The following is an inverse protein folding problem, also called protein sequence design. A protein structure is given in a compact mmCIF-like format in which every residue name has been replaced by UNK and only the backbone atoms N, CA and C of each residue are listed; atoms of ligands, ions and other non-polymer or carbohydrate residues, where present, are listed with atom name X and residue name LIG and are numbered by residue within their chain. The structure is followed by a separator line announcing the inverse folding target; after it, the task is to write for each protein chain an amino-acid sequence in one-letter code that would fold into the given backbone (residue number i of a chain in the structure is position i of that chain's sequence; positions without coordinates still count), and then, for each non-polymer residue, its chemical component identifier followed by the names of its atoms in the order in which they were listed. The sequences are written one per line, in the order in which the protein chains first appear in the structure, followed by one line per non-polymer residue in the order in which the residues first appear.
data_IF_465475145325
#
_entry.id   IF_465475145325
#
_cell.length_a   1.000
_cell.length_b   1.000
_cell.length_c   1.000
_cell.angle_alpha   90.00
_cell.angle_beta   90.00
_cell.angle_gamma   90.00
#
_symmetry.space_group_name_H-M   'P 1'
#
loop_
_entity.id
_entity.type
_entity.pdbx_description
1 polymer ?
#
# COMPACT_ATOMS: atom_id res chain seq x y z
N UNK A 1 -40.79 49.03 15.13
CA UNK A 1 -39.22 48.57 13.94
C UNK A 1 -39.88 48.14 12.63
N UNK A 2 -38.96 48.07 11.72
CA UNK A 2 -39.08 47.11 10.45
C UNK A 2 -38.80 45.80 11.08
N UNK A 3 -39.75 44.95 10.46
CA UNK A 3 -39.68 43.21 10.69
C UNK A 3 -39.05 43.02 9.37
N UNK A 4 -37.92 42.30 9.31
CA UNK A 4 -37.29 42.17 8.20
C UNK A 4 -37.70 40.42 7.73
N UNK A 5 -38.07 40.52 6.67
CA UNK A 5 -38.47 39.11 5.94
C UNK A 5 -37.51 38.31 5.39
N UNK A 6 -37.13 37.37 5.23
CA UNK A 6 -36.22 36.52 4.63
C UNK A 6 -37.02 35.11 4.24
N UNK A 7 -36.57 35.28 3.18
CA UNK A 7 -37.12 33.40 2.06
C UNK A 7 -35.77 32.94 1.87
N UNK A 8 -35.71 31.42 2.04
CA UNK A 8 -34.76 30.55 1.76
C UNK A 8 -35.44 29.73 0.28
N UNK A 9 -34.53 29.68 -0.67
CA UNK A 9 -34.65 29.30 -1.80
C UNK A 9 -34.70 27.45 -1.43
N UNK A 10 -35.31 27.19 -2.59
CA UNK A 10 -36.10 25.42 -2.83
C UNK A 10 -34.22 24.42 -2.76
N UNK A 11 -33.36 25.16 -3.09
CA UNK A 11 -32.13 25.26 -3.05
C UNK A 11 -31.19 25.29 -1.51
N UNK A 12 -31.81 26.03 -0.75
CA UNK A 12 -30.54 26.15 0.99
C UNK A 12 -30.44 24.85 0.86
N UNK A 13 -31.27 24.01 1.42
CA UNK A 13 -31.38 22.75 1.99
C UNK A 13 -29.81 21.68 1.24
N UNK A 14 -30.10 21.89 0.07
CA UNK A 14 -28.49 21.13 -0.86
C UNK A 14 -27.38 22.35 -0.77
N UNK A 15 -27.44 23.45 -1.33
CA UNK A 15 -26.09 24.46 -0.54
C UNK A 15 -25.35 24.05 1.06
N UNK A 16 -26.50 23.85 1.78
CA UNK A 16 -25.78 23.39 3.32
C UNK A 16 -25.33 22.56 3.10
N UNK A 17 -25.49 21.15 2.47
CA UNK A 17 -25.34 19.52 2.34
C UNK A 17 -23.98 19.92 1.42
N UNK A 18 -23.94 20.75 0.56
CA UNK A 18 -22.66 20.91 -0.13
C UNK A 18 -21.28 21.39 0.67
N UNK A 19 -21.59 22.50 1.67
CA UNK A 19 -20.67 23.47 2.43
C UNK A 19 -20.47 22.45 3.66
N UNK A 20 -21.13 21.32 4.01
CA UNK A 20 -20.73 20.48 5.37
C UNK A 20 -20.07 19.41 4.70
N UNK A 21 -20.61 19.19 3.85
CA UNK A 21 -19.39 17.90 2.75
C UNK A 21 -18.27 18.19 2.73
N UNK A 22 -17.96 19.58 1.84
CA UNK A 22 -16.84 20.21 1.63
C UNK A 22 -15.38 20.57 2.84
N UNK A 23 -16.11 20.73 3.93
CA UNK A 23 -15.84 20.95 5.61
C UNK A 23 -14.93 19.61 5.48
N UNK A 24 -15.71 18.37 5.34
CA UNK A 24 -15.31 16.63 5.45
C UNK A 24 -14.57 16.31 5.04
N UNK A 25 -14.60 16.62 3.60
CA UNK A 25 -13.92 15.57 2.06
C UNK A 25 -12.02 16.75 1.55
N UNK A 26 -12.98 18.29 1.47
CA UNK A 26 -12.04 18.99 1.22
C UNK A 26 -10.70 19.71 2.14
N UNK A 27 -11.89 20.14 2.98
CA UNK A 27 -10.97 21.33 4.37
C UNK A 27 -10.63 20.04 5.45
N UNK A 28 -10.82 18.83 5.66
CA UNK A 28 -10.24 17.84 6.22
C UNK A 28 -10.74 17.86 7.91
N UNK A 29 -12.27 18.56 8.22
CA UNK A 29 -12.54 19.64 9.35
C UNK A 29 -14.00 18.70 9.59
N UNK A 30 -14.25 17.84 10.49
CA UNK A 30 -15.55 16.59 10.60
C UNK A 30 -16.06 17.49 11.61
N UNK A 31 -15.61 17.88 12.13
CA UNK A 31 -16.14 19.04 13.46
C UNK A 31 -16.76 20.53 13.05
N UNK A 32 -16.29 20.88 12.31
CA UNK A 32 -16.92 21.85 11.17
C UNK A 32 -17.58 21.57 10.02
N UNK A 33 -17.86 20.16 9.69
CA UNK A 33 -18.81 19.78 8.91
C UNK A 33 -20.24 19.15 9.51
N UNK A 34 -20.17 19.12 10.73
CA UNK A 34 -20.98 18.90 11.50
C UNK A 34 -21.49 20.13 12.36
N UNK A 35 -21.08 21.40 12.30
CA UNK A 35 -21.09 22.09 13.27
C UNK A 35 -22.29 23.53 12.01
N UNK A 36 -21.90 22.95 10.95
CA UNK A 36 -22.56 23.43 9.55
C UNK A 36 -23.88 23.53 9.13
N UNK A 37 -24.56 22.21 9.99
CA UNK A 37 -25.89 21.56 10.26
C UNK A 37 -25.84 22.23 11.47
N UNK A 38 -25.78 21.84 12.69
CA UNK A 38 -26.39 22.09 13.91
C UNK A 38 -26.33 23.53 14.27
N UNK A 39 -25.47 24.71 13.43
CA UNK A 39 -25.65 25.54 13.98
C UNK A 39 -26.50 26.38 12.75
N UNK A 40 -26.46 25.65 11.81
CA UNK A 40 -27.60 26.42 10.54
C UNK A 40 -29.07 26.37 11.13
N UNK A 41 -29.50 24.56 11.46
CA UNK A 41 -30.67 24.17 12.04
C UNK A 41 -31.01 23.94 13.52
N UNK A 42 -31.70 24.95 13.90
CA UNK A 42 -31.90 25.06 15.29
C UNK A 42 -32.51 23.69 15.86
N UNK A 43 -31.84 23.06 17.12
CA UNK A 43 -31.89 22.16 17.56
C UNK A 43 -31.92 20.80 16.82
N UNK A 44 -31.05 20.89 16.01
CA UNK A 44 -31.02 19.54 15.24
C UNK A 44 -29.90 18.56 16.08
N UNK A 45 -30.32 17.93 16.18
CA UNK A 45 -29.46 16.22 16.78
C UNK A 45 -28.31 16.14 15.80
N UNK A 46 -27.04 16.04 16.51
CA UNK A 46 -25.67 15.02 15.64
C UNK A 46 -26.28 14.25 14.98
N UNK A 47 -27.24 13.71 15.43
CA UNK A 47 -27.31 11.74 14.93
C UNK A 47 -28.12 12.29 13.37
N UNK A 48 -28.58 13.62 13.43
CA UNK A 48 -29.29 13.64 12.39
C UNK A 48 -28.28 14.64 11.15
N UNK A 49 -27.18 15.29 11.90
CA UNK A 49 -26.60 16.20 11.21
C UNK A 49 -25.70 14.71 10.42
N UNK A 50 -25.10 13.86 11.23
CA UNK A 50 -24.42 12.58 10.61
C UNK A 50 -25.25 11.99 9.39
N UNK A 51 -26.21 11.99 9.17
CA UNK A 51 -26.96 11.51 8.32
C UNK A 51 -27.34 12.43 7.16
N UNK A 52 -27.71 13.58 7.90
CA UNK A 52 -27.69 13.95 6.16
C UNK A 52 -26.18 14.67 5.43
N UNK A 53 -24.81 14.53 6.73
CA UNK A 53 -23.75 14.45 5.98
C UNK A 53 -23.29 13.40 4.85
N UNK A 54 -24.08 11.86 5.19
CA UNK A 54 -23.51 10.56 4.22
C UNK A 54 -24.89 10.76 3.35
N UNK A 55 -25.57 12.01 3.36
CA UNK A 55 -27.01 11.86 2.37
C UNK A 55 -27.88 10.98 2.38
N UNK A 56 -28.26 10.38 3.68
CA UNK A 56 -29.47 9.25 3.70
C UNK A 56 -30.53 10.47 4.44
N UNK A 57 -30.38 11.67 4.81
CA UNK A 57 -31.13 12.57 5.08
C UNK A 57 -31.15 14.07 4.15
N UNK A 58 -32.27 14.34 3.63
CA UNK A 58 -31.91 15.73 3.24
C UNK A 58 -32.88 16.58 3.50
N UNK A 59 -32.36 18.06 3.46
CA UNK A 59 -33.00 19.52 4.05
C UNK A 59 -33.83 19.98 2.41
N UNK A 60 -35.25 19.96 2.76
CA UNK A 60 -36.11 20.65 2.09
C UNK A 60 -36.43 21.80 2.40
N UNK A 61 -36.88 22.46 1.40
CA UNK A 61 -37.61 24.12 2.21
C UNK A 61 -38.89 24.04 1.56
N UNK A 62 -39.78 24.02 2.14
CA UNK A 62 -41.41 23.97 1.72
C UNK A 62 -41.81 25.27 0.86
N UNK A 63 -42.81 25.16 0.50
CA UNK A 63 -42.88 26.33 -0.90
C UNK A 63 -43.29 27.89 -0.25
N UNK A 64 -43.47 27.86 1.36
CA UNK A 64 -43.40 29.03 1.75
C UNK A 64 -42.24 30.06 1.93
N UNK A 65 -41.23 29.06 1.65
CA UNK A 65 -39.90 29.73 1.49
C UNK A 65 -39.25 29.73 3.26
N UNK A 66 -39.95 29.33 4.38
CA UNK A 66 -39.80 29.24 5.60
C UNK A 66 -39.20 28.60 6.37
N UNK A 67 -40.37 27.44 5.96
CA UNK A 67 -39.68 26.30 7.04
C UNK A 67 -38.80 25.37 6.42
N UNK A 68 -38.83 24.43 6.84
CA UNK A 68 -37.05 23.55 6.44
C UNK A 68 -37.59 22.55 7.23
N UNK A 69 -37.97 21.06 6.60
CA UNK A 69 -37.79 20.18 6.92
C UNK A 69 -36.55 19.09 6.59
N UNK A 70 -36.32 18.34 7.96
CA UNK A 70 -35.38 16.97 7.45
C UNK A 70 -36.08 15.66 7.28
N UNK A 71 -35.86 15.08 6.09
CA UNK A 71 -36.94 13.94 5.27
C UNK A 71 -36.07 12.95 5.10
N UNK A 72 -36.32 11.86 5.02
CA UNK A 72 -35.25 10.68 4.13
C UNK A 72 -35.53 10.81 2.97
N UNK A 73 -33.91 11.02 2.26
CA UNK A 73 -33.70 11.13 0.57
C UNK A 73 -34.68 10.07 -0.03
N UNK A 74 -35.58 10.51 -1.00
CA UNK A 74 -36.25 9.64 -2.00
C UNK A 74 -35.08 10.25 -3.48
N UNK A 75 -34.69 9.07 -3.86
CA UNK A 75 -34.27 9.15 -5.35
C UNK A 75 -34.74 9.62 -6.60
N UNK A 76 -36.09 9.70 -6.12
CA UNK A 76 -36.71 10.08 -7.85
C UNK A 76 -37.11 11.52 -7.36
N UNK A 77 -36.88 11.96 -6.37
CA UNK A 77 -36.88 13.83 -6.04
C UNK A 77 -35.61 14.22 -5.23
N UNK A 78 -34.50 13.79 -4.93
CA UNK A 78 -33.36 14.38 -4.40
C UNK A 78 -32.14 13.83 -5.45
N UNK A 79 -32.57 13.49 -6.72
CA UNK A 79 -31.40 12.91 -7.29
C UNK A 79 -30.11 14.45 -7.34
N UNK A 80 -30.36 15.69 -7.30
CA UNK A 80 -29.50 15.87 -7.32
C UNK A 80 -29.00 16.91 -6.06
N UNK A 81 -29.27 16.08 -5.10
CA UNK A 81 -29.08 16.47 -3.12
C UNK A 81 -27.33 15.85 -3.86
N UNK A 82 -26.29 16.26 -3.13
CA UNK A 82 -24.87 15.63 -2.71
C UNK A 82 -25.22 13.92 -2.23
N UNK A 83 -24.59 13.23 -2.39
CA UNK A 83 -24.24 11.99 -2.11
C UNK A 83 -22.94 11.27 -1.75
N UNK A 84 -22.56 11.80 -0.72
CA UNK A 84 -20.70 11.66 -1.19
C UNK A 84 -20.67 9.84 -0.98
N UNK A 85 -19.88 8.97 -1.63
CA UNK A 85 -19.76 8.04 -1.05
C UNK A 85 -18.34 7.64 -1.04
N UNK A 86 -18.38 7.77 0.46
CA UNK A 86 -17.61 7.30 1.77
C UNK A 86 -16.47 6.40 1.15
N UNK A 87 -16.93 5.36 1.12
CA UNK A 87 -15.99 4.33 0.76
C UNK A 87 -14.86 4.38 -0.53
N UNK A 88 -15.79 4.56 -1.61
CA UNK A 88 -14.92 5.12 -2.73
C UNK A 88 -13.72 6.42 -2.42
N UNK A 89 -14.22 7.51 -1.55
CA UNK A 89 -13.11 8.45 -1.08
C UNK A 89 -12.48 8.03 0.15
N UNK A 90 -12.04 6.97 1.07
CA UNK A 90 -11.88 6.67 1.62
C UNK A 90 -10.66 5.67 1.55
N UNK A 91 -11.11 4.92 0.45
CA UNK A 91 -9.97 3.98 -0.36
C UNK A 91 -8.70 4.86 -1.23
N UNK A 92 -9.42 5.94 -1.81
CA UNK A 92 -8.71 6.36 -2.27
C UNK A 92 -7.21 7.59 -1.78
N UNK A 93 -8.08 8.08 -0.27
CA UNK A 93 -7.21 8.78 0.34
C UNK A 93 -5.80 7.80 0.63
N UNK A 94 -6.02 6.67 1.25
CA UNK A 94 -5.53 5.72 1.65
C UNK A 94 -4.51 5.34 0.35
N UNK A 95 -4.70 5.51 -0.75
CA UNK A 95 -3.68 4.31 -1.82
C UNK A 95 -2.78 6.24 -2.00
N UNK A 96 -3.92 6.87 -1.58
CA UNK A 96 -3.14 8.27 -2.11
C UNK A 96 -1.61 8.84 -1.23
N UNK A 97 -2.09 8.54 0.06
CA UNK A 97 -1.15 8.65 1.27
C UNK A 97 0.31 7.71 0.83
N UNK A 98 -0.25 6.71 0.39
CA UNK A 98 0.84 5.62 -0.07
C UNK A 98 1.76 6.39 -1.43
N UNK A 99 0.85 6.83 -2.25
CA UNK A 99 1.76 7.18 -3.66
C UNK A 99 2.13 8.44 -3.55
N UNK A 100 1.73 9.75 -3.12
CA UNK A 100 2.47 10.51 -2.81
C UNK A 100 3.53 10.78 -1.77
N UNK A 101 3.30 10.10 -0.55
CA UNK A 101 4.58 9.42 0.29
C UNK A 101 5.80 9.12 -0.28
N UNK A 102 5.61 7.79 -1.28
CA UNK A 102 6.42 7.35 -1.75
C UNK A 102 7.42 8.53 -2.51
N UNK A 103 6.86 9.00 -3.23
CA UNK A 103 7.10 10.12 -3.87
C UNK A 103 8.22 11.04 -3.29
N UNK A 104 7.36 11.35 -2.03
CA UNK A 104 8.08 12.17 -1.47
C UNK A 104 9.59 11.36 -0.61
N UNK A 105 9.33 10.48 -0.24
CA UNK A 105 10.46 9.75 0.47
C UNK A 105 11.71 9.25 -0.58
N UNK A 106 10.97 8.99 -1.79
CA UNK A 106 12.44 8.83 -3.27
C UNK A 106 12.90 10.54 -3.00
N UNK A 107 12.53 11.76 -3.29
CA UNK A 107 12.76 12.70 -2.88
C UNK A 107 13.87 13.34 -1.96
N UNK A 108 13.34 12.77 -0.52
CA UNK A 108 14.43 13.03 0.12
C UNK A 108 15.72 11.92 0.26
N UNK A 109 15.27 10.87 0.01
CA UNK A 109 16.37 9.76 0.01
C UNK A 109 17.17 10.39 -1.58
N UNK A 110 17.40 10.93 -2.41
CA UNK A 110 17.91 11.86 -3.48
C UNK A 110 18.84 12.66 -2.76
N UNK A 111 18.42 13.84 -2.15
CA UNK A 111 18.42 14.74 -1.41
C UNK A 111 19.76 14.10 -0.05
N UNK A 112 19.54 13.13 0.74
CA UNK A 112 20.34 12.47 1.44
C UNK A 112 21.96 12.05 0.97
N UNK A 113 21.57 11.20 -0.63
CA UNK A 113 22.38 10.96 -1.37
C UNK A 113 23.46 11.91 -1.91
N UNK A 114 22.64 12.99 -2.01
CA UNK A 114 23.86 13.94 -2.66
C UNK A 114 24.40 14.87 -1.53
N UNK A 115 23.85 14.62 -0.62
CA UNK A 115 24.62 15.36 0.72
C UNK A 115 25.66 14.53 1.36
N UNK A 116 25.74 12.79 1.26
CA UNK A 116 26.63 11.79 1.02
C UNK A 116 27.67 11.84 0.18
N UNK A 117 27.59 12.16 -1.12
CA UNK A 117 28.73 12.21 -2.39
C UNK A 117 29.47 13.34 -2.21
N UNK A 118 28.72 14.33 -1.48
CA UNK A 118 29.12 16.00 -1.25
C UNK A 118 29.81 16.21 0.13
N UNK A 119 30.40 14.98 0.96
CA UNK A 119 30.34 14.92 2.33
C UNK A 119 29.74 16.07 3.60
N UNK A 120 28.80 16.53 3.04
CA UNK A 120 28.07 17.14 3.65
C UNK A 120 27.74 18.68 3.31
N UNK A 121 28.87 18.85 2.56
CA UNK A 121 29.56 20.14 1.80
C UNK A 121 28.84 20.96 0.30
N UNK A 122 28.63 21.97 0.34
CA UNK A 122 28.53 22.54 -1.16
C UNK A 122 29.05 23.60 -0.86
N UNK A 123 29.96 24.31 -2.32
CA UNK A 123 30.90 25.40 -2.36
C UNK A 123 29.92 26.31 -3.22
N UNK A 124 30.02 27.47 -2.65
CA UNK A 124 29.67 29.04 -3.91
C UNK A 124 31.00 29.32 -4.23
N UNK A 125 30.29 29.93 -5.63
CA UNK A 125 31.99 30.96 -6.14
C UNK A 125 30.95 32.41 -5.34
N UNK A 126 32.09 33.30 -5.21
CA UNK A 126 31.88 34.96 -4.62
C UNK A 126 32.57 35.45 -5.52
N UNK A 127 32.06 36.53 -6.02
CA UNK A 127 33.40 37.86 -6.54
C UNK A 127 33.78 38.47 -5.56
N UNK A 128 34.82 39.25 -5.36
CA UNK A 128 35.73 39.58 -4.55
C UNK A 128 34.66 41.19 -4.23
N UNK A 129 34.18 41.71 -5.10
CA UNK A 129 33.42 42.58 -4.68
C UNK A 129 32.11 42.67 -4.00
N UNK A 130 31.34 41.25 -3.93
CA UNK A 130 30.29 41.18 -3.36
C UNK A 130 30.90 40.55 -1.42
N UNK A 131 31.78 39.82 -1.85
CA UNK A 131 32.78 39.93 -0.19
C UNK A 131 33.67 41.20 0.64
N UNK A 132 33.67 41.84 -0.23
CA UNK A 132 34.59 43.31 0.32
C UNK A 132 33.24 44.08 0.59
N UNK A 133 31.81 44.08 0.00
CA UNK A 133 30.74 45.05 0.44
C UNK A 133 30.24 44.08 1.60
N UNK A 134 30.27 42.91 1.94
CA UNK A 134 30.03 42.24 3.24
C UNK A 134 30.85 42.18 4.18
N UNK A 135 31.86 42.22 3.90
CA UNK A 135 32.97 42.41 5.02
C UNK A 135 33.18 43.63 6.07
N UNK A 136 32.86 45.17 4.95
CA UNK A 136 33.12 45.93 4.99
C UNK A 136 31.90 46.94 5.66
N UNK A 137 30.71 46.63 4.88
CA UNK A 137 29.65 47.04 5.11
C UNK A 137 28.13 46.09 5.85
N UNK A 138 28.43 45.19 5.84
CA UNK A 138 27.76 43.65 6.26
C UNK A 138 26.76 43.58 5.56
N UNK A 139 26.98 43.96 4.10
CA UNK A 139 25.88 43.90 2.82
C UNK A 139 25.88 42.32 2.81
N UNK A 140 24.60 41.68 2.41
CA UNK A 140 24.73 40.59 2.20
C UNK A 140 23.94 40.27 1.03
N UNK A 141 23.47 41.39 0.48
CA UNK A 141 22.45 40.88 -0.90
C UNK A 141 22.98 39.99 -1.85
N UNK A 142 24.10 40.29 -2.49
CA UNK A 142 24.67 39.93 -3.47
C UNK A 142 25.04 38.48 -2.77
N UNK A 143 25.18 37.97 -1.85
CA UNK A 143 25.93 36.59 -1.94
C UNK A 143 24.41 35.79 -1.66
N UNK A 144 23.54 36.54 -0.77
CA UNK A 144 21.77 35.92 -0.61
C UNK A 144 21.25 35.17 -1.94
N UNK A 145 21.35 36.74 -3.17
CA UNK A 145 20.98 36.51 -4.23
C UNK A 145 21.45 35.14 -5.22
N UNK A 146 22.89 35.19 -4.69
CA UNK A 146 23.77 33.65 -5.69
C UNK A 146 23.27 32.48 -4.79
N UNK A 147 23.04 32.24 -3.37
CA UNK A 147 22.44 31.49 -2.82
C UNK A 147 20.78 31.42 -2.98
N UNK A 148 20.35 32.20 -3.36
CA UNK A 148 19.09 31.99 -3.09
C UNK A 148 18.09 31.49 -4.65
N UNK A 149 19.19 32.43 -5.66
CA UNK A 149 18.68 31.20 -7.17
C UNK A 149 19.57 30.41 -7.59
N UNK A 150 20.32 29.63 -6.45
CA UNK A 150 21.32 27.87 -7.19
C UNK A 150 19.90 26.81 -7.01
N UNK A 151 19.87 26.24 -8.22
CA UNK A 151 19.14 25.45 -7.81
C UNK A 151 19.04 24.00 -7.08
N UNK A 152 19.92 23.68 -6.14
CA UNK A 152 20.66 23.09 -5.42
C UNK A 152 19.68 23.70 -3.99
N UNK A 153 19.69 24.54 -3.68
CA UNK A 153 18.91 25.49 -2.73
C UNK A 153 17.84 25.56 -2.75
N UNK A 154 17.13 26.14 -3.78
CA UNK A 154 15.47 26.01 -4.05
C UNK A 154 15.06 24.12 -4.19
N UNK A 155 15.68 23.34 -4.56
CA UNK A 155 15.38 21.61 -4.75
C UNK A 155 15.45 21.75 -3.16
N UNK A 156 16.38 21.63 -2.40
CA UNK A 156 16.36 21.66 -0.81
C UNK A 156 14.94 22.39 -0.26
N UNK A 157 14.66 23.84 -0.52
CA UNK A 157 13.75 24.35 -0.22
C UNK A 157 12.32 23.69 -0.01
N UNK A 158 12.01 23.17 -1.78
CA UNK A 158 10.99 22.80 -2.16
C UNK A 158 10.45 20.97 -1.14
N UNK A 159 11.72 20.49 -1.32
CA UNK A 159 11.74 19.08 -0.95
C UNK A 159 11.20 19.06 0.73
N UNK A 160 11.62 19.93 1.23
CA UNK A 160 11.43 20.14 2.89
C UNK A 160 9.74 21.03 3.10
N UNK A 161 9.32 21.97 2.21
CA UNK A 161 8.16 22.18 1.95
C UNK A 161 6.97 21.19 2.04
N UNK A 162 7.58 20.55 0.84
CA UNK A 162 6.69 19.87 0.40
C UNK A 162 6.40 18.54 1.24
N UNK A 163 7.17 17.99 2.31
CA UNK A 163 7.07 17.06 3.08
C UNK A 163 6.54 17.66 4.75
N UNK A 164 6.62 18.48 5.02
CA UNK A 164 5.97 19.02 5.80
C UNK A 164 4.64 19.17 5.79
N UNK A 165 3.91 19.79 3.83
CA UNK A 165 2.93 19.91 3.59
C UNK A 165 2.53 18.75 3.71
N UNK A 166 2.76 17.76 3.24
CA UNK A 166 2.41 16.47 3.38
C UNK A 166 2.19 15.79 5.03
N UNK A 167 3.45 15.97 5.57
CA UNK A 167 2.71 15.28 7.17
C UNK A 167 1.73 15.97 7.56
N UNK A 168 1.73 17.19 7.42
CA UNK A 168 0.70 18.09 7.93
C UNK A 168 -1.15 17.81 7.70
N UNK A 169 -1.33 17.85 6.03
CA UNK A 169 -2.00 17.34 5.33
C UNK A 169 -2.79 15.88 6.11
N UNK A 170 -1.61 14.75 6.11
CA UNK A 170 -1.66 13.11 6.29
C UNK A 170 -2.14 13.33 7.82
N UNK A 171 -1.72 13.78 8.88
CA UNK A 171 -1.99 13.97 10.35
C UNK A 171 -3.49 14.46 10.32
N UNK A 172 -3.80 15.47 9.38
CA UNK A 172 -5.43 16.06 9.62
C UNK A 172 -6.54 14.32 8.96
N UNK A 173 -6.01 14.36 7.79
CA UNK A 173 -6.67 13.11 7.35
C UNK A 173 -6.89 11.77 7.99
N UNK A 174 -6.29 11.47 9.58
CA UNK A 174 -6.29 11.06 10.19
C UNK A 174 -7.99 10.93 11.33
N UNK A 175 -7.83 12.41 11.51
CA UNK A 175 -8.92 12.84 12.23
C UNK A 175 -10.43 12.27 11.54
N UNK A 176 -9.99 12.87 10.37
CA UNK A 176 -11.43 12.24 8.96
C UNK A 176 -11.78 10.67 9.38
N UNK A 177 -10.51 9.98 9.38
CA UNK A 177 -10.81 8.18 8.95
C UNK A 177 -11.41 7.72 10.24
N UNK A 178 -11.00 8.48 11.57
CA UNK A 178 -11.04 8.44 13.06
C UNK A 178 -12.90 8.42 13.27
N UNK A 179 -12.87 9.55 12.73
CA UNK A 179 -14.91 9.91 12.38
C UNK A 179 -15.37 8.88 11.58
N UNK A 180 -14.92 8.89 10.29
CA UNK A 180 -15.58 7.83 9.66
C UNK A 180 -15.49 6.98 10.14
N UNK A 181 -14.76 6.25 10.24
CA UNK A 181 -14.73 4.90 10.97
C UNK A 181 -15.82 4.42 11.79
N UNK A 182 -16.08 5.59 12.97
CA UNK A 182 -16.60 5.42 13.54
C UNK A 182 -17.87 5.45 13.76
N UNK A 183 -17.84 6.67 12.84
CA UNK A 183 -19.69 7.26 12.89
C UNK A 183 -20.17 5.90 11.25
N UNK A 184 -19.45 5.31 10.97
CA UNK A 184 -20.00 4.64 9.48
C UNK A 184 -19.37 3.35 9.29
N UNK A 185 -18.98 2.31 10.79
CA UNK A 185 -18.56 1.15 11.02
C UNK A 185 -19.29 0.03 9.93
N UNK A 186 -20.66 0.14 9.52
CA UNK A 186 -21.19 -0.60 8.52
C UNK A 186 -21.04 -0.51 7.16
N UNK A 187 -20.42 0.39 7.06
CA UNK A 187 -20.02 0.98 5.62
C UNK A 187 -18.10 0.80 4.95
N UNK A 188 -17.73 1.33 6.64
CA UNK A 188 -16.42 2.28 6.46
C UNK A 188 -15.57 0.53 7.47
N UNK A 189 -15.38 -0.24 7.06
CA UNK A 189 -14.91 -1.90 7.76
C UNK A 189 -12.82 -1.29 7.80
N UNK A 190 -12.40 -0.98 9.25
CA UNK A 190 -11.23 -0.93 9.02
C UNK A 190 -9.98 -1.99 8.80
N UNK A 191 -10.68 -3.19 9.13
CA UNK A 191 -10.16 -4.61 9.16
C UNK A 191 -10.64 -5.14 7.64
N UNK A 192 -11.03 -4.30 6.34
CA UNK A 192 -11.03 -4.91 4.98
C UNK A 192 -9.71 -4.00 4.52
N UNK A 193 -8.89 -3.56 4.85
CA UNK A 193 -7.57 -2.69 4.33
C UNK A 193 -6.04 -3.12 5.09
N UNK A 194 -6.31 -2.71 6.60
CA UNK A 194 -5.14 -2.64 7.29
C UNK A 194 -5.50 -2.33 8.90
N UNK A 195 -5.11 -3.59 9.78
CA UNK A 195 -5.37 -3.80 10.98
C UNK A 195 -4.81 -2.40 12.19
N UNK A 196 -5.25 -2.19 13.23
CA UNK A 196 -4.43 -1.06 13.98
C UNK A 196 -2.55 -1.45 14.77
N UNK A 197 -1.85 -0.46 14.45
CA UNK A 197 -0.85 -0.19 14.95
C UNK A 197 0.21 0.24 13.85
N UNK A 198 0.48 1.70 14.26
CA UNK A 198 1.45 2.41 12.74
C UNK A 198 0.38 2.60 11.27
N UNK A 199 -0.54 2.90 10.95
CA UNK A 199 -1.14 3.50 9.97
C UNK A 199 -0.69 3.30 8.55
N UNK A 200 0.55 3.79 8.57
CA UNK A 200 1.36 4.10 7.26
C UNK A 200 2.84 4.22 7.50
N UNK A 201 3.69 2.94 8.07
CA UNK A 201 5.13 3.06 7.83
C UNK A 201 5.99 3.77 7.07
N UNK A 202 5.17 4.51 5.85
CA UNK A 202 5.82 5.47 4.62
C UNK A 202 5.96 6.96 5.27
N UNK A 203 4.78 7.11 6.36
CA UNK A 203 4.92 8.51 6.90
C UNK A 203 6.71 8.32 8.20
N UNK A 204 6.38 7.40 8.74
CA UNK A 204 7.36 7.05 9.68
C UNK A 204 8.51 7.50 9.03
N UNK A 205 8.98 6.66 7.59
CA UNK A 205 10.05 6.59 7.08
C UNK A 205 10.36 8.26 6.74
N UNK A 206 9.17 9.14 5.84
CA UNK A 206 9.61 10.31 6.00
C UNK A 206 9.66 11.34 6.82
N UNK A 207 9.27 10.92 7.49
CA UNK A 207 9.53 11.94 9.21
C UNK A 207 10.97 11.68 9.74
N UNK A 208 11.34 10.40 9.59
CA UNK A 208 12.84 10.16 9.57
C UNK A 208 13.55 10.60 9.00
N UNK A 209 13.24 10.38 7.95
CA UNK A 209 14.53 11.35 6.59
C UNK A 209 14.99 12.78 7.07
N UNK A 210 12.90 13.56 6.65
CA UNK A 210 13.08 14.95 6.92
C UNK A 210 13.90 15.57 8.31
N UNK A 211 13.57 14.61 9.60
CA UNK A 211 14.18 15.17 10.67
C UNK A 211 15.85 15.14 10.58
N UNK A 212 16.70 13.76 10.34
CA UNK A 212 17.81 13.83 9.72
C UNK A 212 18.30 15.14 9.09
N UNK A 213 17.77 15.40 8.10
CA UNK A 213 17.60 16.09 7.01
C UNK A 213 17.73 17.66 7.88
N UNK A 214 16.78 17.92 8.44
CA UNK A 214 16.87 19.20 9.22
C UNK A 214 17.41 19.56 10.52
N UNK A 215 17.52 18.34 11.52
CA UNK A 215 18.80 18.44 12.39
C UNK A 215 20.21 18.09 12.06
N UNK A 216 20.51 18.01 10.25
CA UNK A 216 21.82 17.46 9.95
C UNK A 216 22.75 16.60 10.72
N UNK A 217 22.02 15.51 10.63
CA UNK A 217 22.52 13.97 11.53
C UNK A 217 23.21 13.64 10.32
N UNK A 218 24.48 13.73 10.08
CA UNK A 218 25.35 13.24 8.54
C UNK A 218 25.33 11.69 8.90
N UNK A 219 25.51 11.31 10.39
CA UNK A 219 26.05 9.82 10.49
C UNK A 219 24.96 8.91 10.52
N UNK A 220 23.23 9.60 10.61
CA UNK A 220 22.11 8.79 10.77
C UNK A 220 22.13 8.74 9.15
N UNK A 221 22.31 9.74 8.24
CA UNK A 221 22.00 9.64 6.94
C UNK A 221 23.19 8.66 6.76
N UNK A 222 24.29 8.88 6.45
CA UNK A 222 24.97 7.90 6.26
C UNK A 222 24.92 6.63 6.61
N UNK A 223 24.19 6.05 7.66
CA UNK A 223 23.63 4.99 8.52
C UNK A 223 22.51 4.17 7.47
N UNK A 224 21.82 5.55 7.17
CA UNK A 224 20.73 5.00 6.53
C UNK A 224 21.00 4.35 4.87
N UNK A 225 21.57 5.07 4.91
CA UNK A 225 22.38 4.73 2.75
C UNK A 225 22.96 3.34 2.73
N UNK A 226 23.76 3.28 4.21
CA UNK A 226 24.88 1.78 4.08
C UNK A 226 23.77 0.40 4.46
N UNK A 227 23.01 0.81 4.96
CA UNK A 227 22.00 0.18 5.19
C UNK A 227 21.11 -0.39 3.87
N UNK A 228 20.02 0.20 3.24
CA UNK A 228 19.68 0.34 1.84
C UNK A 228 20.96 -0.10 0.89
N UNK A 229 21.93 0.16 1.11
CA UNK A 229 22.93 -0.62 0.05
C UNK A 229 23.54 -1.83 -0.32
N UNK A 230 23.12 -2.20 1.44
CA UNK A 230 23.70 -3.96 1.74
C UNK A 230 22.93 -4.03 1.39
N UNK A 231 21.30 -4.04 1.25
CA UNK A 231 20.10 -4.40 1.33
C UNK A 231 20.31 -4.90 -0.48
N UNK A 232 20.27 -4.18 -1.11
CA UNK A 232 20.24 -4.28 -2.50
C UNK A 232 21.49 -5.08 -3.19
N UNK A 233 22.80 -4.43 -2.31
CA UNK A 233 23.87 -5.85 -2.76
C UNK A 233 23.70 -7.24 -2.49
N UNK A 234 23.15 -7.67 -1.26
CA UNK A 234 22.04 -8.73 -0.91
C UNK A 234 21.71 -9.21 -2.06
N UNK A 235 20.59 -8.76 -2.61
CA UNK A 235 19.69 -9.20 -3.59
C UNK A 235 20.14 -9.43 -4.89
N UNK A 236 21.24 -8.47 -5.16
CA UNK A 236 22.11 -8.78 -6.54
C UNK A 236 23.52 -9.93 -6.12
N UNK A 237 24.26 -10.28 -5.00
CA UNK A 237 24.50 -11.34 -5.24
C UNK A 237 23.52 -11.99 -4.70
N UNK A 238 22.48 -12.84 -4.56
CA UNK A 238 21.77 -13.54 -4.53
C UNK A 238 21.11 -13.80 -5.74
N UNK A 239 20.93 -13.06 -6.54
CA UNK A 239 20.78 -13.11 -8.14
C UNK A 239 21.53 -13.96 -8.89
N UNK A 240 22.93 -13.09 -8.52
CA UNK A 240 24.40 -13.73 -9.25
C UNK A 240 24.27 -15.01 -9.11
N UNK A 241 24.47 -15.87 -7.60
CA UNK A 241 24.42 -16.68 -7.18
C UNK A 241 23.20 -18.21 -7.98
N UNK A 242 22.01 -17.46 -7.75
CA UNK A 242 20.97 -18.15 -8.59
C UNK A 242 21.43 -18.41 -10.35
N UNK A 243 21.68 -17.43 -10.60
CA UNK A 243 22.36 -17.67 -11.98
C UNK A 243 23.10 -18.31 -12.39
N UNK A 244 24.24 -18.88 -11.50
CA UNK A 244 25.23 -19.79 -11.53
C UNK A 244 24.75 -20.96 -11.10
N UNK A 245 23.73 -21.19 -10.42
CA UNK A 245 23.08 -22.60 -10.16
C UNK A 245 21.96 -23.13 -11.43
N UNK A 246 21.30 -21.98 -11.77
CA UNK A 246 20.69 -22.51 -13.54
C UNK A 246 21.36 -22.41 -14.41
N UNK A 247 22.38 -21.85 -14.66
CA UNK A 247 23.38 -21.87 -15.83
C UNK A 247 22.95 -23.19 -16.82
N UNK A 248 22.70 -23.98 -16.36
CA UNK A 248 22.31 -25.32 -17.26
C UNK A 248 21.13 -25.55 -16.63
N UNK A 249 20.62 -26.58 -18.21
CA UNK A 249 18.95 -26.58 -17.89
C UNK A 249 18.52 -27.52 -16.47
N UNK A 250 17.67 -27.35 -16.21
CA UNK A 250 17.32 -27.39 -14.63
C UNK A 250 16.61 -28.86 -14.29
N UNK A 251 17.53 -29.59 -13.80
CA UNK A 251 16.84 -30.48 -13.33
C UNK A 251 15.96 -30.97 -11.76
N UNK A 252 15.05 -32.21 -12.01
CA UNK A 252 14.72 -32.64 -10.85
C UNK A 252 15.95 -32.85 -9.49
N UNK A 253 15.25 -32.64 -8.30
CA UNK A 253 15.95 -32.83 -6.96
C UNK A 253 15.32 -33.35 -6.69
N UNK A 254 15.94 -33.97 -4.79
CA UNK A 254 15.54 -34.97 -4.29
C UNK A 254 14.65 -33.70 -2.75
N UNK A 255 12.81 -33.64 -3.14
CA UNK A 255 12.79 -32.68 -2.08
C UNK A 255 13.22 -32.63 -0.63
N UNK A 256 13.65 -33.89 -0.16
CA UNK A 256 13.96 -33.87 0.81
C UNK A 256 15.36 -33.17 1.39
N UNK A 257 16.28 -32.02 0.09
CA UNK A 257 17.04 -31.44 0.84
C UNK A 257 16.80 -30.45 0.78
N UNK A 258 15.85 -29.95 1.46
CA UNK A 258 15.13 -28.88 1.88
C UNK A 258 15.65 -27.48 1.69
N UNK A 259 15.64 -27.31 0.21
CA UNK A 259 15.86 -26.38 -0.15
C UNK A 259 14.81 -25.26 0.02
N UNK A 260 15.44 -23.68 -0.45
CA UNK A 260 14.82 -22.62 0.51
C UNK A 260 13.13 -22.51 -0.45
N UNK A 261 13.37 -22.74 -1.62
CA UNK A 261 11.63 -22.54 -2.23
C UNK A 261 12.43 -23.69 -3.52
N UNK A 262 10.17 -24.15 -4.21
CA UNK A 262 10.88 -24.69 -4.83
C UNK A 262 9.56 -25.16 -5.73
N UNK A 263 8.88 -26.01 -6.79
CA UNK A 263 7.99 -26.02 -7.47
C UNK A 263 7.66 -27.66 -7.53
N UNK A 264 6.90 -28.31 -7.18
CA UNK A 264 6.96 -29.77 -7.38
C UNK A 264 5.52 -29.68 -8.60
N UNK A 265 5.83 -30.96 -9.52
CA UNK A 265 5.15 -30.90 -10.77
C UNK A 265 3.94 -31.92 -10.36
N UNK A 266 3.27 -32.24 -11.29
CA UNK A 266 2.13 -33.58 -11.19
C UNK A 266 2.54 -35.01 -10.82
N UNK A 267 3.71 -34.88 -11.70
CA UNK A 267 4.29 -36.42 -11.49
C UNK A 267 5.24 -36.56 -10.34
N UNK A 268 5.48 -35.71 -9.57
CA UNK A 268 6.19 -35.80 -8.27
C UNK A 268 8.12 -35.02 -8.62
N UNK A 269 7.91 -34.75 -9.42
CA UNK A 269 9.43 -34.18 -9.66
C UNK A 269 9.37 -32.74 -9.05
N UNK A 270 10.59 -32.56 -7.92
CA UNK A 270 10.72 -31.25 -7.60
C UNK A 270 11.89 -30.34 -7.98
N UNK A 271 11.47 -29.11 -8.46
CA UNK A 271 12.71 -28.45 -8.72
C UNK A 271 12.77 -27.35 -7.83
N UNK A 272 14.12 -27.29 -7.04
CA UNK A 272 14.57 -26.57 -5.84
C UNK A 272 15.48 -25.63 -5.90
N UNK A 273 15.70 -24.42 -5.28
CA UNK A 273 16.72 -23.78 -5.54
C UNK A 273 16.84 -22.94 -3.94
N UNK A 274 18.47 -22.83 -3.77
CA UNK A 274 18.52 -22.07 -2.22
C UNK A 274 18.79 -20.77 -2.51
N UNK A 275 18.57 -19.98 -1.48
CA UNK A 275 18.91 -18.69 -1.29
C UNK A 275 18.00 -17.51 -0.07
N UNK A 276 17.80 -16.70 -0.27
CA UNK A 276 17.46 -15.43 1.15
C UNK A 276 16.18 -15.27 1.02
N UNK A 277 15.74 -14.62 -0.98
CA UNK A 277 14.41 -14.10 -1.64
C UNK A 277 13.92 -14.86 -1.84
N UNK A 278 12.81 -15.22 -1.19
CA UNK A 278 11.61 -16.74 -1.67
C UNK A 278 11.05 -16.00 -3.00
N UNK A 279 10.53 -14.95 -3.11
CA UNK A 279 9.90 -14.69 -4.51
C UNK A 279 10.68 -14.37 -5.92
N UNK A 280 11.75 -14.40 -5.31
CA UNK A 280 12.79 -14.13 -6.73
C UNK A 280 13.10 -15.84 -6.74
N UNK A 281 13.46 -16.41 -6.28
CA UNK A 281 13.81 -18.37 -5.89
C UNK A 281 12.15 -18.80 -7.27
N UNK A 282 11.31 -19.07 -6.74
CA UNK A 282 10.33 -18.89 -7.87
C UNK A 282 10.07 -18.47 -8.72
N UNK A 283 10.32 -17.24 -9.30
CA UNK A 283 10.13 -16.82 -10.55
C UNK A 283 11.50 -17.24 -11.11
N UNK A 284 12.65 -17.45 -10.77
CA UNK A 284 13.83 -17.69 -11.26
C UNK A 284 13.25 -19.42 -12.02
N UNK A 285 12.96 -20.00 -10.92
CA UNK A 285 12.89 -21.50 -10.74
C UNK A 285 11.71 -21.79 -12.21
N UNK A 286 10.74 -20.44 -12.09
CA UNK A 286 9.65 -20.86 -13.21
C UNK A 286 10.25 -20.82 -14.75
N UNK A 287 11.06 -19.64 -14.59
CA UNK A 287 11.54 -19.56 -15.95
C UNK A 287 12.68 -20.44 -16.56
N UNK A 288 13.39 -20.76 -15.45
CA UNK A 288 14.10 -22.03 -15.76
C UNK A 288 13.37 -23.78 -16.24
N UNK A 289 12.13 -23.28 -15.61
CA UNK A 289 11.26 -24.53 -16.22
C UNK A 289 10.67 -24.35 -17.31
N UNK A 290 10.25 -22.94 -17.88
CA UNK A 290 10.22 -22.74 -18.89
C UNK A 290 11.29 -23.24 -19.89
N UNK A 291 12.24 -22.88 -19.79
CA UNK A 291 13.67 -23.00 -20.60
C UNK A 291 13.86 -24.69 -21.21
N UNK A 292 13.72 -25.16 -19.93
CA UNK A 292 13.83 -26.90 -19.70
C UNK A 292 12.66 -26.95 -20.73
N UNK A 293 11.67 -26.55 -20.62
CA UNK A 293 10.11 -27.18 -21.59
C UNK A 293 10.12 -26.82 -23.03
N UNK A 294 10.93 -25.76 -22.93
CA UNK A 294 11.13 -25.21 -24.18
C UNK A 294 12.02 -26.11 -25.37
N UNK A 295 13.12 -26.21 -24.46
CA UNK A 295 14.24 -27.33 -25.23
C UNK A 295 14.01 -28.56 -25.02
N UNK A 296 13.10 -29.34 -24.51
CA UNK A 296 13.01 -30.92 -24.26
C UNK A 296 11.71 -31.01 -24.97
N UNK A 297 10.45 -30.34 -25.05
CA UNK A 297 9.29 -30.64 -25.32
C UNK A 297 8.50 -29.68 -26.67
N UNK A 298 9.73 -28.64 -27.04
CA UNK A 298 9.19 -27.86 -28.06
C UNK A 298 8.18 -26.20 -28.09
N UNK A 299 7.82 -26.34 -26.85
CA UNK A 299 6.82 -25.73 -26.20
C UNK A 299 7.26 -24.53 -25.15
N UNK A 300 6.44 -23.45 -25.36
CA UNK A 300 6.74 -21.88 -24.94
C UNK A 300 5.77 -22.54 -23.65
N UNK A 301 6.42 -22.16 -22.39
CA UNK A 301 4.87 -21.79 -21.32
C UNK A 301 4.25 -20.14 -20.95
N UNK A 302 4.94 -19.79 -22.19
CA UNK A 302 4.26 -18.11 -21.97
C UNK A 302 5.08 -17.45 -21.15
N UNK A 303 4.95 -16.10 -20.81
CA UNK A 303 5.68 -14.70 -20.52
C UNK A 303 5.46 -14.71 -18.95
N UNK A 304 4.53 -15.20 -18.71
CA UNK A 304 3.94 -15.65 -17.15
C UNK A 304 4.29 -16.90 -16.57
N UNK A 305 5.37 -17.31 -16.70
CA UNK A 305 5.50 -18.72 -16.21
C UNK A 305 4.94 -19.54 -14.86
N UNK A 306 5.09 -18.44 -13.70
CA UNK A 306 4.68 -18.61 -12.29
C UNK A 306 3.42 -18.99 -12.77
N UNK A 307 2.54 -17.89 -13.33
CA UNK A 307 1.06 -18.14 -12.75
C UNK A 307 0.57 -19.54 -13.76
N UNK A 308 1.36 -19.61 -14.74
CA UNK A 308 1.26 -21.03 -16.00
C UNK A 308 0.71 -21.96 -14.97
N UNK A 309 2.65 -22.39 -13.87
CA UNK A 309 2.78 -23.25 -13.06
C UNK A 309 1.59 -23.81 -12.32
N UNK A 310 1.13 -22.75 -11.26
CA UNK A 310 -0.21 -22.76 -10.72
C UNK A 310 -1.60 -23.18 -11.75
N UNK A 311 -2.03 -22.54 -12.49
CA UNK A 311 -2.92 -23.05 -13.26
C UNK A 311 -3.11 -24.30 -14.08
N UNK A 312 -1.91 -25.35 -13.74
CA UNK A 312 -1.30 -26.50 -14.61
C UNK A 312 -1.43 -26.81 -13.31
N UNK A 313 -1.80 -26.83 -12.25
CA UNK A 313 -1.77 -28.09 -10.71
C UNK A 313 -0.09 -28.09 -10.38
N UNK A 314 1.06 -27.94 -10.63
CA UNK A 314 2.19 -27.65 -9.74
C UNK A 314 1.86 -26.57 -8.47
N UNK A 315 2.68 -27.67 -7.51
CA UNK A 315 2.58 -27.45 -6.25
C UNK A 315 4.12 -25.90 -5.36
N UNK A 316 3.61 -24.73 -5.47
CA UNK A 316 4.94 -23.93 -4.98
C UNK A 316 4.99 -24.36 -3.42
N UNK A 317 6.23 -24.43 -3.20
CA UNK A 317 6.86 -24.89 -1.71
C UNK A 317 8.10 -23.56 -1.27
N UNK A 318 7.58 -23.12 -0.22
CA UNK A 318 8.62 -22.37 0.43
C UNK A 318 8.70 -22.49 2.04
N UNK A 319 9.71 -22.89 2.30
CA UNK A 319 10.41 -24.09 3.70
C UNK A 319 8.80 -24.93 3.81
N UNK A 320 8.63 -25.13 4.96
CA UNK A 320 7.03 -25.41 5.62
C UNK A 320 6.03 -25.06 4.91
N UNK A 321 5.96 -23.97 4.02
CA UNK A 321 4.89 -23.53 3.48
C UNK A 321 4.09 -24.37 2.41
N UNK A 322 3.26 -24.67 1.63
CA UNK A 322 2.93 -25.25 0.29
C UNK A 322 1.60 -24.51 0.38
N UNK A 323 1.80 -23.80 -0.99
CA UNK A 323 0.97 -23.30 -1.90
C UNK A 323 0.18 -23.97 -2.92
N UNK A 324 -1.18 -23.92 -3.18
CA UNK A 324 -1.60 -24.74 -4.75
C UNK A 324 -2.96 -24.12 -5.05
N UNK A 325 -2.95 -23.54 -6.01
CA UNK A 325 -3.54 -22.69 -6.39
C UNK A 325 -4.94 -23.66 -7.56
N UNK A 326 -4.74 -25.08 -7.51
CA UNK A 326 -5.50 -25.97 -8.59
C UNK A 326 -6.48 -26.30 -7.57
N UNK A 327 -7.20 -26.12 -6.25
CA UNK A 327 -8.80 -26.31 -5.82
C UNK A 327 -9.37 -24.69 -6.18
N UNK A 328 -8.58 -23.54 -6.54
CA UNK A 328 -9.55 -22.68 -6.51
C UNK A 328 -9.72 -22.08 -8.32
N UNK A 329 -9.66 -23.44 -8.65
CA UNK A 329 -9.95 -22.75 -10.74
C UNK A 329 -11.66 -22.87 -10.53
N UNK A 330 -12.15 -23.48 -9.31
CA UNK A 330 -13.93 -23.50 -9.47
C UNK A 330 -14.08 -21.75 -9.31
N UNK A 331 -13.76 -20.71 -8.93
CA UNK A 331 -13.77 -19.48 -8.67
C UNK A 331 -13.70 -18.47 -10.34
N UNK A 332 -12.77 -19.30 -11.41
CA UNK A 332 -12.89 -18.76 -12.60
C UNK A 332 -13.81 -19.61 -13.22
N UNK A 333 -15.09 -20.48 -12.89
CA UNK A 333 -15.42 -21.60 -13.87
C UNK A 333 -14.49 -22.56 -14.58
N UNK A 334 -13.58 -22.75 -13.96
CA UNK A 334 -12.73 -23.96 -14.20
C UNK A 334 -12.44 -24.97 -13.49
N UNK A 335 -12.50 -26.47 -14.06
CA UNK A 335 -12.35 -27.22 -12.89
C UNK A 335 -11.06 -27.59 -12.09
N UNK A 336 -11.44 -27.59 -10.91
CA UNK A 336 -10.00 -27.69 -10.28
C UNK A 336 -9.50 -28.96 -10.33
N UNK A 337 -8.54 -29.00 -10.22
CA UNK A 337 -6.93 -29.92 -10.36
C UNK A 337 -6.74 -30.40 -8.99
N UNK A 338 -7.30 -31.85 -8.57
CA UNK A 338 -6.67 -32.11 -6.96
C UNK A 338 -4.88 -32.77 -7.24
N UNK A 339 -4.65 -32.30 -5.97
CA UNK A 339 -3.21 -33.18 -5.88
C UNK A 339 -3.10 -34.44 -6.67
N UNK A 340 -2.52 -34.13 -7.36
CA UNK A 340 -1.84 -35.71 -7.60
C UNK A 340 -1.21 -36.87 -6.68
N UNK A 341 -1.44 -38.05 -6.54
CA UNK A 341 -0.84 -39.12 -5.60
C UNK A 341 0.54 -39.21 -5.33
N UNK A 342 1.22 -38.58 -6.64
CA UNK A 342 2.79 -38.22 -6.61
C UNK A 342 3.18 -36.70 -5.60
N UNK A 343 2.06 -36.07 -6.24
CA UNK A 343 2.80 -34.82 -5.34
C UNK A 343 2.23 -34.88 -3.61
N UNK A 344 1.53 -35.36 -3.06
CA UNK A 344 0.84 -36.00 -2.07
C UNK A 344 1.71 -36.56 -1.34
N UNK A 345 2.20 -37.58 -1.92
CA UNK A 345 3.59 -38.74 -1.08
C UNK A 345 4.59 -37.95 -0.95
N UNK A 346 5.25 -37.11 -1.96
CA UNK A 346 6.34 -36.23 -2.24
C UNK A 346 6.17 -35.19 -0.46
N UNK A 347 5.23 -34.13 -0.51
CA UNK A 347 4.83 -33.85 0.59
C UNK A 347 5.08 -34.60 1.57
N UNK A 348 4.25 -35.51 1.97
CA UNK A 348 4.39 -36.39 2.97
C UNK A 348 5.72 -37.05 3.40
N UNK A 349 6.55 -36.88 2.84
CA UNK A 349 8.15 -37.57 2.54
C UNK A 349 8.55 -36.33 3.19
N UNK A 350 8.58 -35.05 2.44
CA UNK A 350 9.11 -33.96 2.92
C UNK A 350 9.14 -33.43 4.00
N UNK A 351 7.95 -33.25 3.92
CA UNK A 351 7.43 -32.86 5.60
C UNK A 351 7.41 -33.79 6.94
N UNK A 352 7.62 -34.94 6.94
CA UNK A 352 8.41 -35.81 7.77
C UNK A 352 9.75 -35.83 7.59
N UNK A 353 10.59 -35.63 6.69
CA UNK A 353 12.17 -35.69 6.53
C UNK A 353 12.68 -34.42 7.22
N UNK A 354 11.79 -33.13 6.84
CA UNK A 354 12.80 -31.86 6.89
C UNK A 354 11.43 -31.06 8.04
N UNK A 355 10.49 -31.46 7.76
CA UNK A 355 9.67 -30.60 8.75
C UNK A 355 8.69 -31.14 10.31
N UNK A 356 9.71 -32.26 10.64
CA UNK A 356 8.79 -33.08 11.62
C UNK A 356 7.71 -33.43 11.62
N UNK A 357 7.33 -33.94 10.67
CA UNK A 357 6.07 -34.08 10.23
C UNK A 357 4.81 -33.40 10.20
N UNK A 358 5.17 -32.01 10.30
CA UNK A 358 4.34 -30.72 9.94
C UNK A 358 4.68 -30.06 8.91
N UNK A 359 3.53 -29.81 8.37
CA UNK A 359 3.34 -28.41 6.68
C UNK A 359 2.35 -27.32 7.27
N UNK A 360 3.15 -26.22 6.63
CA UNK A 360 1.67 -25.36 6.58
C UNK A 360 1.09 -24.97 5.35
N UNK A 361 -0.30 -25.17 4.93
CA UNK A 361 -0.74 -25.24 3.83
C UNK A 361 -1.95 -24.11 3.88
N UNK A 362 -1.54 -23.74 2.38
CA UNK A 362 -2.88 -22.66 1.99
C UNK A 362 -2.23 -20.95 2.31
N UNK A 363 -2.74 -20.02 2.09
CA UNK A 363 -2.39 -18.96 2.41
C UNK A 363 -2.92 -18.43 3.53
N UNK A 364 -3.67 -19.18 4.65
CA UNK A 364 -3.94 -18.91 6.30
C UNK A 364 -2.97 -19.88 6.63
N UNK A 365 -1.91 -20.36 6.03
CA UNK A 365 -0.92 -21.30 6.75
C UNK A 365 -1.30 -22.31 7.79
N UNK A 366 -2.69 -22.66 7.34
CA UNK A 366 -2.96 -23.71 8.48
C UNK A 366 -2.04 -24.96 8.70
N UNK A 367 -1.93 -25.02 9.92
CA UNK A 367 -0.54 -26.19 10.61
C UNK A 367 -1.65 -27.57 10.50
N UNK A 368 -1.02 -28.37 9.22
CA UNK A 368 -1.30 -29.66 9.12
C UNK A 368 -0.15 -31.14 9.46
N UNK A 369 -0.43 -32.19 10.32
CA UNK A 369 0.71 -33.16 9.92
C UNK A 369 0.53 -33.63 8.28
N UNK A 370 1.64 -34.18 7.64
CA UNK A 370 2.03 -34.07 6.73
C UNK A 370 1.20 -35.69 6.43
N UNK A 371 1.04 -36.18 7.06
CA UNK A 371 0.69 -37.65 6.87
C UNK A 371 -1.34 -37.75 6.23
N UNK A 372 -1.76 -36.17 6.88
CA UNK A 372 -2.94 -35.47 6.73
C UNK A 372 -3.06 -35.58 5.27
N UNK A 373 -2.41 -35.43 4.25
CA UNK A 373 -2.29 -34.87 2.91
C UNK A 373 -3.19 -36.36 2.29
N UNK A 374 -2.69 -37.79 2.53
CA UNK A 374 -3.38 -38.57 2.26
C UNK A 374 -4.25 -39.42 2.92
N UNK A 375 -4.59 -38.92 3.91
CA UNK A 375 -5.91 -39.49 4.42
C UNK A 375 -7.18 -39.11 4.63
N UNK A 376 -7.19 -37.89 3.78
CA UNK A 376 -8.36 -36.84 3.99
C UNK A 376 -8.63 -36.89 2.06
N UNK A 377 -9.57 -36.83 2.31
CA UNK A 377 -10.37 -36.23 1.02
C UNK A 377 -10.22 -35.21 0.14
N UNK A 378 -10.43 -34.73 -0.90
CA UNK A 378 -10.08 -33.28 -1.80
C UNK A 378 -10.76 -32.44 -1.75
N UNK A 379 -12.48 -32.55 -1.21
CA UNK A 379 -13.18 -31.54 -0.40
C UNK A 379 -12.10 -31.47 0.53
N UNK A 380 -12.11 -31.88 1.72
CA UNK A 380 -11.06 -31.38 2.87
C UNK A 380 -9.92 -30.94 2.48
N UNK A 381 -9.29 -31.24 1.67
CA UNK A 381 -7.96 -30.58 1.22
C UNK A 381 -8.40 -29.19 0.11
N UNK A 382 -8.98 -28.90 -0.28
CA UNK A 382 -9.68 -27.94 -0.72
C UNK A 382 -9.59 -27.15 0.02
N UNK A 383 -10.57 -27.28 1.23
CA UNK A 383 -10.61 -26.38 2.38
C UNK A 383 -9.51 -26.08 3.06
N UNK A 384 -8.15 -26.85 3.22
CA UNK A 384 -7.36 -26.60 3.82
C UNK A 384 -6.01 -25.21 2.54
N UNK A 385 -6.59 -25.43 1.60
CA UNK A 385 -5.96 -24.67 0.20
C UNK A 385 -6.42 -23.29 0.30
N UNK A 386 -7.94 -23.36 0.26
CA UNK A 386 -8.94 -22.30 -0.05
C UNK A 386 -8.38 -21.21 0.35
N UNK A 387 -8.87 -19.88 0.39
CA UNK A 387 -8.25 -18.39 0.89
C UNK A 387 -9.79 -18.29 1.95
#
# INVERSE_FOLDING_TARGET
MANLHFTLDKSAGKLLAQIAQEHLLCNIDPKKAIETFTMSLNDLPVEMAIKLLSGELVIEVEDDGVNVNVVSRDENKHSDYPKPDFVDWYLFQHKEIRRSGDRIRLGLEELQRSISIHRGSFDFEFNYQALGKFIIKNDITEIEDIIDSDPRVENMRRMFKLSDAYLRKTYKLFNVFDFLEHTYPQQINPFNGCVPGTRYPIINRIEMKLKALIEYDYELIEATIREEDEGIKKHIESAQDIEKELRNIIQPSDIKLNYSAGWLDPNGFFYGLNGEISNMLHMNLADAIREKYKVEKGTDIGENPDRWLEEHGWVKIHGNWILYSGYDESRFNRKDIPLTDCQKNSLVAYGNVCHKGILKIGYQKEAIPAARLNIVDDIMLRKYFSL
#
